data_IF_861603878976
#
_entry.id   IF_861603878976
#
_cell.length_a   1.000
_cell.length_b   1.000
_cell.length_c   1.000
_cell.angle_alpha   90.00
_cell.angle_beta   90.00
_cell.angle_gamma   90.00
#
_symmetry.space_group_name_H-M   'P 1'
#
loop_
_entity.id
_entity.type
_entity.pdbx_description
1 polymer ?
#
# COMPACT_ATOMS: atom_id res chain seq x y z
N UNK A 1 -16.64 4.81 2.46
CA UNK A 1 -15.55 4.15 1.40
C UNK A 1 -14.66 2.95 2.02
N UNK A 2 -13.90 1.80 1.24
CA UNK A 2 -13.08 1.03 1.47
C UNK A 2 -11.89 1.54 1.94
N UNK A 3 -11.01 1.81 2.57
CA UNK A 3 -9.76 2.76 3.04
C UNK A 3 -8.42 2.16 2.07
N UNK A 4 -8.60 0.40 1.98
CA UNK A 4 -7.90 0.18 0.70
C UNK A 4 -8.18 0.26 -0.86
N UNK A 5 -9.54 0.77 -0.78
CA UNK A 5 -9.85 1.11 -2.52
C UNK A 5 -9.63 2.60 -2.50
N UNK A 6 -8.65 3.40 -3.50
CA UNK A 6 -8.14 4.50 -3.41
C UNK A 6 -7.80 4.96 -4.85
N UNK A 7 -9.12 4.47 -5.56
CA UNK A 7 -9.70 5.36 -7.06
C UNK A 7 -11.04 5.94 -6.82
N UNK A 8 -11.08 6.77 -8.01
CA UNK A 8 -12.52 7.15 -8.31
C UNK A 8 -12.89 7.93 -9.68
N UNK A 9 -13.50 7.86 -10.43
CA UNK A 9 -14.14 8.42 -11.57
C UNK A 9 -13.24 9.62 -11.93
N UNK A 10 -12.60 9.76 -13.50
CA UNK A 10 -12.29 11.09 -13.94
C UNK A 10 -13.53 11.99 -13.92
N UNK A 11 -15.03 11.62 -14.11
CA UNK A 11 -16.17 12.15 -14.74
C UNK A 11 -16.18 13.24 -13.90
N UNK A 12 -15.95 14.28 -15.54
CA UNK A 12 -16.20 16.30 -14.71
C UNK A 12 -17.37 16.89 -14.41
N UNK A 13 -18.83 16.03 -14.50
CA UNK A 13 -19.84 16.24 -14.08
C UNK A 13 -20.18 16.60 -13.01
N UNK A 14 -19.17 15.94 -11.87
CA UNK A 14 -19.44 15.72 -10.42
C UNK A 14 -18.46 16.69 -9.97
N UNK A 15 -19.41 18.10 -9.48
CA UNK A 15 -18.47 18.81 -8.50
C UNK A 15 -18.94 17.95 -7.31
N UNK A 16 -17.75 17.70 -7.03
CA UNK A 16 -17.29 17.00 -5.23
C UNK A 16 -17.28 18.15 -4.33
N UNK A 17 -19.27 18.23 -4.30
CA UNK A 17 -19.17 19.55 -3.20
C UNK A 17 -18.29 20.06 -2.25
N UNK A 18 -17.53 20.68 -2.41
CA UNK A 18 -16.67 21.99 -1.45
C UNK A 18 -17.58 22.37 -0.75
N UNK A 19 -17.31 21.74 0.75
CA UNK A 19 -17.48 22.53 1.61
C UNK A 19 -17.36 24.17 2.04
N UNK A 20 -16.40 24.22 0.67
CA UNK A 20 -15.88 26.09 0.56
C UNK A 20 -16.99 26.73 -0.20
N UNK A 21 -17.97 26.31 -0.84
CA UNK A 21 -19.19 26.69 -1.90
C UNK A 21 -18.03 27.64 -2.75
N UNK A 22 -17.34 26.96 -3.43
CA UNK A 22 -16.75 27.60 -4.25
C UNK A 22 -16.63 26.47 -5.69
N UNK A 23 -16.70 26.70 -6.53
CA UNK A 23 -17.24 25.79 -8.25
C UNK A 23 -15.57 25.66 -8.30
N UNK A 24 -14.60 25.01 -7.32
CA UNK A 24 -13.46 24.11 -7.56
C UNK A 24 -13.62 22.71 -8.83
N UNK A 25 -13.20 23.48 -10.33
CA UNK A 25 -13.73 22.56 -11.36
C UNK A 25 -12.43 22.06 -11.12
N UNK A 26 -11.77 21.47 -10.06
CA UNK A 26 -10.43 20.91 -10.36
C UNK A 26 -10.93 19.83 -10.83
N UNK A 27 -9.57 19.05 -11.70
CA UNK A 27 -10.02 18.20 -12.98
C UNK A 27 -9.84 16.59 -12.06
N UNK A 28 -9.90 16.81 -10.71
CA UNK A 28 -9.69 15.44 -10.06
C UNK A 28 -11.21 14.66 -9.66
N UNK A 29 -10.98 13.92 -10.41
CA UNK A 29 -12.42 12.76 -10.11
C UNK A 29 -13.49 13.19 -9.61
N UNK A 30 -14.57 12.90 -10.29
CA UNK A 30 -16.20 13.20 -10.10
C UNK A 30 -16.65 12.10 -9.37
N UNK A 31 -17.38 11.68 -8.48
CA UNK A 31 -18.03 10.88 -8.09
C UNK A 31 -19.69 11.77 -8.29
N UNK A 32 -20.79 10.36 -9.10
CA UNK A 32 -21.72 11.02 -9.20
C UNK A 32 -22.66 11.51 -7.57
N UNK A 33 -23.37 12.81 -7.50
CA UNK A 33 -24.12 12.92 -6.30
C UNK A 33 -24.62 11.83 -6.17
N UNK A 34 -25.40 11.36 -7.20
CA UNK A 34 -26.42 10.08 -6.76
C UNK A 34 -25.50 8.84 -5.87
N UNK A 35 -24.66 8.78 -6.16
CA UNK A 35 -23.68 7.89 -5.60
C UNK A 35 -23.92 7.58 -4.03
N UNK A 36 -24.22 6.65 -3.56
CA UNK A 36 -24.45 6.40 -2.14
C UNK A 36 -22.97 5.70 -1.39
N UNK A 37 -22.23 5.58 -2.40
CA UNK A 37 -21.24 4.94 -1.97
C UNK A 37 -19.87 5.52 -2.56
N UNK A 38 -19.09 6.31 -2.20
CA UNK A 38 -17.95 7.23 -2.74
C UNK A 38 -17.22 6.42 -3.12
N UNK A 39 -16.74 5.08 -4.03
CA UNK A 39 -15.56 5.06 -4.56
C UNK A 39 -15.45 3.28 -4.03
N UNK A 40 -16.65 2.49 -3.65
CA UNK A 40 -16.68 1.11 -3.17
C UNK A 40 -16.41 0.31 -4.85
N UNK A 41 -16.19 -0.54 -5.38
CA UNK A 41 -16.11 -1.85 -6.08
C UNK A 41 -17.12 -1.28 -6.99
N UNK A 42 -18.22 -1.39 -6.07
CA UNK A 42 -19.65 -1.77 -6.86
C UNK A 42 -19.84 -0.28 -7.72
N UNK A 43 -19.82 1.03 -6.64
CA UNK A 43 -20.21 2.11 -7.24
C UNK A 43 -19.18 2.43 -8.28
N UNK A 44 -18.18 1.90 -8.92
CA UNK A 44 -17.08 2.24 -9.68
C UNK A 44 -17.01 0.66 -10.73
N UNK A 45 -18.31 -0.04 -10.92
CA UNK A 45 -18.16 -1.02 -11.90
C UNK A 45 -18.64 -0.36 -13.17
N UNK A 46 -19.18 0.51 -13.47
CA UNK A 46 -19.31 0.73 -14.99
C UNK A 46 -18.81 1.52 -15.37
N UNK A 47 -17.43 1.91 -15.04
CA UNK A 47 -16.38 3.25 -15.51
C UNK A 47 -15.39 2.15 -15.67
N UNK A 48 -14.67 2.63 -16.93
CA UNK A 48 -13.76 2.04 -17.48
C UNK A 48 -12.25 1.99 -16.31
N UNK A 49 -11.53 1.30 -16.40
CA UNK A 49 -10.34 1.57 -15.77
C UNK A 49 -9.40 2.45 -16.06
N UNK A 50 -9.78 2.98 -17.38
CA UNK A 50 -8.84 4.11 -17.98
C UNK A 50 -9.04 5.15 -17.51
N UNK A 51 -10.89 5.51 -17.02
CA UNK A 51 -11.37 6.52 -16.57
C UNK A 51 -11.32 6.74 -15.17
N UNK A 52 -10.58 5.99 -14.66
CA UNK A 52 -10.20 5.92 -12.55
C UNK A 52 -8.93 6.31 -12.58
N UNK A 53 -8.81 7.24 -11.25
CA UNK A 53 -7.47 7.68 -11.09
C UNK A 53 -7.13 7.43 -9.54
N UNK A 54 -6.11 7.08 -9.35
CA UNK A 54 -5.61 7.19 -7.69
C UNK A 54 -6.10 8.45 -6.62
N UNK A 55 -6.74 8.23 -5.82
CA UNK A 55 -7.06 9.03 -4.66
C UNK A 55 -6.88 8.26 -3.55
N UNK A 56 -6.18 8.84 -2.83
CA UNK A 56 -6.22 7.76 -1.77
C UNK A 56 -6.99 8.22 -0.59
N UNK A 57 -7.39 7.24 0.54
CA UNK A 57 -7.54 7.82 1.80
C UNK A 57 -6.69 8.58 2.82
N UNK A 58 -6.47 9.48 3.43
CA UNK A 58 -5.57 9.64 4.50
C UNK A 58 -5.68 8.86 5.53
N UNK A 59 -5.20 9.00 6.41
CA UNK A 59 -5.21 8.59 7.96
C UNK A 59 -4.45 9.70 8.82
N UNK A 60 -5.04 10.18 9.28
CA UNK A 60 -4.52 11.17 10.40
C UNK A 60 -4.27 10.48 11.72
N UNK A 61 -3.26 10.98 12.48
CA UNK A 61 -3.08 10.31 13.81
C UNK A 61 -1.70 10.95 14.84
N UNK A 62 -2.36 11.22 15.43
CA UNK A 62 -1.38 12.41 16.72
C UNK A 62 -0.20 11.18 16.97
N UNK A 63 1.22 11.44 17.51
CA UNK A 63 1.67 10.78 18.38
C UNK A 63 1.62 10.66 19.62
N UNK A 64 0.67 11.62 19.70
CA UNK A 64 0.49 11.61 21.39
C UNK A 64 -0.53 10.59 22.07
N UNK A 65 -0.89 9.78 22.71
CA UNK A 65 -1.83 9.21 23.35
C UNK A 65 -3.19 9.88 23.39
N UNK A 66 -4.24 9.74 23.93
CA UNK A 66 -5.32 9.97 24.10
C UNK A 66 -5.27 9.98 25.37
N UNK A 67 -5.25 11.20 26.13
CA UNK A 67 -5.75 11.72 27.02
C UNK A 67 -7.29 11.39 27.31
N UNK A 68 -7.14 11.57 28.50
CA UNK A 68 -8.80 10.99 29.62
C UNK A 68 -9.87 12.42 29.19
N UNK A 69 -9.74 13.25 28.32
CA UNK A 69 -10.61 14.54 28.02
C UNK A 69 -10.70 13.72 25.81
N UNK A 70 -11.87 14.06 25.41
CA UNK A 70 -12.19 13.69 23.97
C UNK A 70 -12.22 14.51 23.20
N UNK A 71 -11.05 15.56 23.52
CA UNK A 71 -10.02 16.20 22.72
C UNK A 71 -8.09 16.57 22.53
N UNK A 72 -7.92 15.56 23.56
CA UNK A 72 -6.70 15.00 23.49
C UNK A 72 -6.12 14.53 22.67
N UNK A 73 -4.21 14.65 22.31
CA UNK A 73 -3.94 14.49 21.34
C UNK A 73 -3.27 15.41 20.29
N UNK A 74 -3.87 16.36 19.48
CA UNK A 74 -3.77 17.30 18.52
C UNK A 74 -2.88 18.37 19.11
N UNK A 75 -3.13 18.96 19.96
CA UNK A 75 -2.09 19.77 20.68
C UNK A 75 -1.14 19.42 21.60
N UNK A 76 -0.21 20.45 21.99
CA UNK A 76 0.70 20.07 22.74
C UNK A 76 0.09 20.09 24.21
N UNK A 77 0.26 18.94 25.30
CA UNK A 77 0.23 19.15 26.55
C UNK A 77 1.49 18.87 27.63
N UNK A 78 1.78 19.38 28.27
CA UNK A 78 2.99 18.70 29.21
C UNK A 78 2.94 17.64 29.38
N UNK A 79 1.85 17.26 29.78
CA UNK A 79 1.61 15.79 30.90
C UNK A 79 0.98 14.86 30.19
N UNK A 80 1.37 14.97 28.53
CA UNK A 80 0.71 13.46 27.61
C UNK A 80 1.76 13.29 27.04
N UNK A 81 1.46 11.61 27.04
CA UNK A 81 2.55 10.26 26.59
C UNK A 81 2.28 10.49 25.39
N UNK A 82 3.48 9.79 24.90
CA UNK A 82 3.83 10.08 23.32
C UNK A 82 3.26 8.61 22.79
N UNK A 83 3.05 8.08 21.71
CA UNK A 83 2.52 6.61 21.51
C UNK A 83 3.77 6.06 21.32
N UNK A 84 4.26 4.74 21.69
CA UNK A 84 5.56 4.04 21.08
C UNK A 84 5.70 3.69 20.04
N UNK A 85 7.18 3.37 19.68
CA UNK A 85 7.68 3.32 18.12
C UNK A 85 6.98 2.12 17.08
N UNK A 86 6.33 1.10 18.33
CA UNK A 86 6.03 0.11 17.67
C UNK A 86 4.52 0.04 17.45
N UNK A 87 3.59 1.29 18.40
CA UNK A 87 2.56 1.13 17.69
C UNK A 87 2.69 2.15 16.49
N UNK A 88 2.90 3.19 16.35
CA UNK A 88 3.39 3.83 15.48
C UNK A 88 3.99 3.12 14.16
N UNK A 89 4.58 2.13 14.00
CA UNK A 89 5.11 1.31 13.06
C UNK A 89 3.81 0.07 12.57
N UNK A 90 3.38 -0.40 13.22
CA UNK A 90 1.82 -0.91 12.95
C UNK A 90 0.89 -0.46 12.44
N UNK A 91 0.30 1.19 12.75
CA UNK A 91 -0.52 1.89 12.10
C UNK A 91 0.42 2.60 10.72
N UNK A 92 1.58 2.53 10.79
CA UNK A 92 2.25 2.91 9.05
C UNK A 92 1.88 1.54 8.31
N UNK A 93 2.07 0.05 8.91
CA UNK A 93 2.09 -0.96 8.42
C UNK A 93 0.36 -1.28 7.78
N UNK A 94 -0.63 -0.64 8.28
CA UNK A 94 -1.82 -0.68 8.39
C UNK A 94 -2.48 0.54 7.97
N UNK A 95 -1.73 1.35 6.92
CA UNK A 95 -1.94 2.54 6.30
C UNK A 95 -1.40 2.82 5.11
N UNK A 96 0.04 3.39 5.10
CA UNK A 96 0.69 3.28 3.93
C UNK A 96 1.30 2.04 3.61
N UNK A 97 1.20 1.02 4.57
CA UNK A 97 1.43 -0.17 4.10
C UNK A 97 -0.13 -1.36 3.51
N UNK A 98 -0.98 -0.23 3.09
CA UNK A 98 -2.20 -0.71 2.86
C UNK A 98 -2.62 0.77 2.38
N UNK A 99 -2.19 1.33 1.12
CA UNK A 99 -2.61 2.32 0.28
C UNK A 99 -3.10 3.33 0.65
N UNK A 100 -3.25 3.71 1.59
CA UNK A 100 -3.62 4.76 2.31
C UNK A 100 -2.10 5.57 2.59
N UNK A 101 -2.25 7.00 2.53
CA UNK A 101 -1.62 8.30 3.43
C UNK A 101 -1.70 8.24 4.69
N UNK A 102 -0.67 8.63 5.18
CA UNK A 102 -0.23 8.21 6.32
C UNK A 102 0.42 9.78 7.06
N UNK A 103 -0.68 10.67 7.87
CA UNK A 103 -0.35 11.74 8.08
C UNK A 103 0.15 11.68 10.18
N UNK A 104 1.10 11.68 10.29
CA UNK A 104 1.47 11.95 11.75
C UNK A 104 1.47 13.01 12.23
N UNK A 105 0.86 13.56 12.71
CA UNK A 105 0.44 15.20 13.65
C UNK A 105 1.60 14.76 14.88
N UNK A 106 2.51 16.22 14.73
CA UNK A 106 3.34 16.38 15.97
C UNK A 106 3.51 17.23 16.35
N UNK A 107 2.66 17.87 17.57
CA UNK A 107 2.33 18.89 17.84
C UNK A 107 3.57 19.57 19.02
N UNK A 108 4.43 20.89 18.26
CA UNK A 108 5.24 21.59 18.84
C UNK A 108 4.92 21.71 20.38
N UNK A 109 6.05 22.03 21.47
CA UNK A 109 6.12 22.56 22.68
C UNK A 109 5.44 24.43 22.29
N UNK A 110 5.23 25.03 23.40
CA UNK A 110 4.84 26.63 23.51
C UNK A 110 6.12 27.01 22.74
N UNK A 111 7.33 26.94 22.89
CA UNK A 111 8.71 27.32 22.42
C UNK A 111 8.81 27.02 21.01
N UNK A 112 7.80 26.56 20.34
CA UNK A 112 7.78 25.85 18.96
C UNK A 112 9.06 24.75 18.53
N UNK A 113 9.33 24.18 19.25
CA UNK A 113 10.56 23.25 19.65
C UNK A 113 9.74 21.51 19.83
N UNK A 114 10.24 20.46 19.40
CA UNK A 114 9.73 19.65 19.91
C UNK A 114 10.22 19.23 21.28
N UNK A 115 9.77 18.32 21.98
CA UNK A 115 9.96 17.88 23.28
C UNK A 115 11.37 16.53 23.06
N UNK A 116 12.01 16.38 24.07
CA UNK A 116 13.07 15.24 23.77
C UNK A 116 12.46 13.75 23.88
N UNK A 117 11.15 13.59 24.38
CA UNK A 117 10.63 12.53 24.27
C UNK A 117 10.06 12.51 22.47
N UNK A 118 9.76 13.48 22.06
CA UNK A 118 9.32 13.07 21.24
C UNK A 118 9.91 13.01 20.06
N UNK A 119 10.97 13.74 19.86
CA UNK A 119 12.40 13.54 19.15
C UNK A 119 12.92 11.87 19.49
N UNK A 120 12.78 11.64 20.38
CA UNK A 120 13.05 9.76 20.87
C UNK A 120 12.15 9.27 20.46
N UNK A 121 10.89 9.24 19.88
CA UNK A 121 9.86 8.47 19.80
C UNK A 121 9.50 8.30 18.12
N UNK A 122 9.81 9.96 17.88
CA UNK A 122 10.41 9.71 16.14
C UNK A 122 11.68 9.27 15.53
N UNK A 123 12.69 9.33 16.08
CA UNK A 123 13.65 8.41 15.67
C UNK A 123 14.01 6.80 16.06
N UNK A 124 13.09 6.35 17.08
CA UNK A 124 12.92 4.97 17.40
C UNK A 124 12.26 4.61 16.19
N UNK A 125 11.04 5.18 15.59
CA UNK A 125 10.02 4.77 14.63
C UNK A 125 10.59 4.80 13.24
N UNK A 126 11.27 6.20 12.91
CA UNK A 126 12.67 6.12 11.60
C UNK A 126 13.38 5.02 11.51
N UNK A 127 14.00 4.60 12.62
CA UNK A 127 14.98 3.91 12.68
C UNK A 127 14.49 2.23 12.50
N UNK A 128 12.93 1.88 12.41
CA UNK A 128 12.06 0.51 12.57
C UNK A 128 11.45 0.62 11.05
N UNK A 129 11.37 2.28 10.43
CA UNK A 129 10.67 2.15 9.18
C UNK A 129 12.50 1.72 7.98
N UNK A 130 13.60 2.18 8.63
CA UNK A 130 14.76 2.12 8.06
C UNK A 130 14.98 0.68 7.74
N UNK A 131 14.92 -0.27 8.91
CA UNK A 131 15.18 -1.85 9.25
C UNK A 131 13.77 -2.12 8.57
N UNK A 132 12.75 -1.73 7.85
CA UNK A 132 12.00 -2.98 7.19
C UNK A 132 12.68 -2.60 5.88
N UNK A 133 13.07 -1.15 5.26
CA UNK A 133 13.46 -1.52 3.97
C UNK A 133 15.65 -1.71 4.01
N UNK A 134 15.31 -2.13 4.98
CA UNK A 134 17.18 -2.38 4.87
C UNK A 134 17.33 -4.17 4.47
N UNK A 135 18.47 -4.18 3.59
CA UNK A 135 18.95 -5.81 3.05
C UNK A 135 17.69 -6.34 2.23
N UNK A 136 17.81 -5.84 0.81
CA UNK A 136 16.27 -6.19 -0.15
C UNK A 136 17.25 -7.87 -0.50
N UNK A 137 16.23 -8.82 -0.53
CA UNK A 137 16.20 -10.05 -0.97
C UNK A 137 16.62 -10.22 -2.51
N UNK A 138 17.68 -10.72 -3.11
CA UNK A 138 17.33 -10.94 -4.40
C UNK A 138 16.43 -12.06 -4.68
N UNK A 139 16.26 -11.91 -5.94
CA UNK A 139 15.62 -13.10 -6.58
C UNK A 139 15.59 -12.85 -8.08
N UNK A 140 15.19 -14.29 -8.44
CA UNK A 140 14.74 -14.22 -9.95
C UNK A 140 13.65 -14.42 -10.43
N UNK A 141 12.92 -13.76 -11.57
CA UNK A 141 11.34 -13.71 -11.24
C UNK A 141 10.81 -14.83 -12.40
N UNK A 142 9.57 -15.25 -12.29
CA UNK A 142 8.89 -15.54 -13.08
C UNK A 142 7.34 -15.47 -13.36
N UNK A 143 7.28 -15.26 -14.59
CA UNK A 143 5.20 -15.09 -14.67
C UNK A 143 4.98 -15.99 -15.32
N UNK A 144 3.63 -16.53 -15.20
CA UNK A 144 2.53 -16.94 -16.34
C UNK A 144 1.48 -17.42 -15.18
N UNK A 145 1.07 -18.59 -15.79
CA UNK A 145 -0.49 -19.20 -15.27
C UNK A 145 -0.27 -20.79 -15.44
N UNK A 146 -1.16 -21.32 -14.50
CA UNK A 146 -1.45 -22.47 -14.13
C UNK A 146 -2.02 -23.45 -16.07
N UNK A 147 -2.35 -22.62 -16.71
CA UNK A 147 -2.53 -23.26 -18.17
C UNK A 147 -1.26 -22.74 -18.63
N UNK A 148 -0.53 -21.98 -19.21
CA UNK A 148 0.38 -21.37 -20.02
C UNK A 148 1.87 -21.77 -19.53
N UNK A 149 2.16 -22.51 -18.33
CA UNK A 149 3.52 -22.42 -17.49
C UNK A 149 3.91 -21.59 -16.93
N UNK A 150 4.81 -21.41 -16.03
CA UNK A 150 6.07 -20.41 -15.66
C UNK A 150 7.09 -20.46 -16.58
N UNK A 151 7.26 -18.48 -17.03
CA UNK A 151 8.46 -18.52 -17.45
C UNK A 151 9.68 -17.19 -16.93
N UNK A 152 10.71 -17.51 -17.06
CA UNK A 152 11.69 -16.24 -16.15
C UNK A 152 11.56 -15.07 -17.25
N UNK A 153 11.25 -14.15 -16.38
CA UNK A 153 10.77 -12.14 -16.27
C UNK A 153 11.68 -12.08 -16.28
N UNK A 154 12.62 -11.60 -17.02
CA UNK A 154 13.90 -10.62 -16.11
C UNK A 154 13.17 -8.85 -16.02
N UNK A 155 12.04 -8.43 -16.78
CA UNK A 155 11.28 -7.34 -16.70
C UNK A 155 10.89 -7.23 -15.31
N UNK A 156 10.11 -8.32 -14.39
CA UNK A 156 9.48 -8.34 -13.35
C UNK A 156 10.97 -8.34 -12.23
N UNK A 157 11.96 -9.22 -12.60
CA UNK A 157 13.03 -9.09 -11.59
C UNK A 157 13.37 -8.10 -11.53
N UNK A 158 14.40 -7.12 -12.31
CA UNK A 158 14.50 -5.33 -12.87
C UNK A 158 13.32 -4.75 -11.57
N UNK A 159 11.90 -4.98 -11.36
CA UNK A 159 11.10 -4.32 -10.34
C UNK A 159 11.80 -4.01 -8.97
N UNK A 160 12.98 -5.22 -8.48
CA UNK A 160 13.22 -5.75 -7.19
C UNK A 160 13.76 -3.60 -7.25
N UNK A 161 13.85 -3.34 -7.85
CA UNK A 161 14.68 -1.46 -8.01
C UNK A 161 13.39 -0.40 -7.75
N UNK A 162 13.25 0.44 -6.85
CA UNK A 162 11.79 0.90 -6.71
C UNK A 162 12.43 1.93 -7.27
N UNK A 163 11.76 2.04 -9.28
CA UNK A 163 11.70 3.21 -10.06
C UNK A 163 10.81 3.76 -10.33
N UNK A 164 10.02 5.57 -10.65
CA UNK A 164 9.26 6.04 -10.94
C UNK A 164 9.17 5.71 -12.26
N UNK A 165 10.27 5.56 -13.24
CA UNK A 165 10.34 4.83 -14.65
C UNK A 165 9.98 3.49 -14.90
N UNK A 166 9.76 2.66 -13.81
CA UNK A 166 9.40 0.82 -13.77
C UNK A 166 8.12 0.93 -14.05
N UNK A 167 7.84 0.20 -15.26
CA UNK A 167 6.48 -0.55 -15.32
C UNK A 167 6.73 -1.80 -16.17
N UNK A 168 5.96 -2.85 -15.94
CA UNK A 168 5.55 -4.35 -15.95
C UNK A 168 4.19 -4.55 -15.74
N UNK A 169 3.26 -4.79 -17.11
CA UNK A 169 1.95 -4.91 -17.53
C UNK A 169 1.70 -6.61 -17.28
N UNK A 170 1.13 -7.00 -16.45
CA UNK A 170 0.90 -8.25 -16.45
C UNK A 170 -0.35 -8.82 -17.63
N UNK A 171 0.21 -9.75 -18.42
CA UNK A 171 -0.77 -9.82 -19.61
C UNK A 171 -1.97 -10.39 -18.92
N UNK A 172 -2.86 -10.49 -19.96
CA UNK A 172 -4.51 -10.52 -19.30
C UNK A 172 -4.81 -12.31 -19.33
N UNK A 173 -3.67 -12.91 -19.95
CA UNK A 173 -3.22 -14.64 -19.72
C UNK A 173 -2.42 -15.18 -18.63
N UNK A 174 -1.66 -14.38 -18.18
CA UNK A 174 -1.10 -14.45 -16.79
C UNK A 174 -1.45 -14.33 -15.37
N UNK A 175 -1.45 -15.12 -14.28
CA UNK A 175 -1.92 -14.27 -13.32
C UNK A 175 -1.15 -14.95 -11.78
N UNK A 176 0.41 -15.28 -12.24
CA UNK A 176 1.34 -16.19 -11.24
C UNK A 176 2.61 -14.72 -11.48
N UNK A 177 2.94 -14.70 -10.50
CA UNK A 177 4.27 -13.74 -10.55
C UNK A 177 5.27 -14.56 -9.28
N UNK A 178 5.86 -15.49 -9.58
CA UNK A 178 7.26 -16.46 -8.29
C UNK A 178 8.09 -15.80 -8.53
N UNK A 179 8.77 -15.35 -7.35
CA UNK A 179 9.58 -14.58 -6.92
C UNK A 179 11.01 -15.73 -6.17
N UNK A 180 11.86 -16.49 -7.00
CA UNK A 180 12.39 -17.54 -6.55
C UNK A 180 13.53 -17.11 -6.13
N UNK A 181 14.38 -17.41 -5.00
CA UNK A 181 15.30 -17.27 -4.06
C UNK A 181 16.46 -17.85 -4.68
N UNK A 182 17.84 -17.65 -4.29
CA UNK A 182 19.03 -18.13 -4.56
C UNK A 182 19.08 -19.12 -3.82
N UNK A 183 19.06 -19.36 -2.60
CA UNK A 183 18.76 -20.39 -0.89
C UNK A 183 17.73 -19.88 -0.23
N UNK A 184 17.17 -20.87 0.66
CA UNK A 184 16.42 -21.09 1.61
C UNK A 184 16.75 -19.66 2.48
N UNK A 185 15.97 -18.52 3.01
CA UNK A 185 16.27 -17.31 3.96
C UNK A 185 14.70 -16.82 4.45
N UNK A 186 14.94 -16.39 5.75
CA UNK A 186 14.06 -15.46 6.15
C UNK A 186 13.24 -14.44 5.71
N UNK A 187 11.72 -14.31 4.73
CA UNK A 187 11.86 -13.54 4.21
C UNK A 187 10.97 -12.74 5.41
N UNK A 188 10.92 -11.22 5.30
CA UNK A 188 9.82 -10.96 6.63
C UNK A 188 8.76 -10.30 6.21
N UNK A 189 8.76 -9.45 4.57
CA UNK A 189 7.79 -8.53 4.62
C UNK A 189 8.27 -8.44 2.54
N UNK A 190 7.05 -8.63 2.00
CA UNK A 190 6.77 -8.67 0.26
C UNK A 190 6.34 -7.01 0.43
N UNK A 191 6.87 -6.11 -0.46
CA UNK A 191 6.32 -4.65 -0.99
C UNK A 191 5.99 -5.38 -2.23
N UNK A 192 4.97 -4.10 -2.62
CA UNK A 192 4.23 -4.18 -3.78
C UNK A 192 3.86 -2.93 -4.31
N UNK A 193 3.78 -2.13 -5.36
CA UNK A 193 3.50 -0.74 -6.06
C UNK A 193 3.10 -1.46 -7.27
N UNK A 194 1.58 -0.76 -7.70
CA UNK A 194 1.37 -0.59 -8.86
C UNK A 194 1.71 0.66 -9.77
N UNK A 195 2.23 0.97 -11.01
CA UNK A 195 2.42 1.92 -11.54
C UNK A 195 0.94 2.71 -11.63
N UNK A 196 0.80 4.03 -10.75
CA UNK A 196 -0.25 4.44 -10.62
C UNK A 196 -0.53 5.60 -11.89
N UNK A 197 0.56 5.43 -12.96
CA UNK A 197 -0.09 6.56 -14.06
C UNK A 197 -1.05 5.53 -15.02
N UNK A 198 -1.06 4.27 -14.58
CA UNK A 198 -2.76 3.16 -15.36
C UNK A 198 -3.49 2.91 -14.18
N UNK A 199 -3.75 3.72 -12.83
CA UNK A 199 -4.31 3.76 -12.10
C UNK A 199 -4.27 2.56 -10.96
N UNK A 200 -5.00 2.14 -9.97
CA UNK A 200 -4.71 0.98 -8.93
C UNK A 200 -5.76 0.23 -9.99
N UNK A 201 -5.28 -1.10 -10.37
CA UNK A 201 -6.02 -2.27 -10.98
C UNK A 201 -6.55 -3.57 -10.54
N UNK A 202 -5.41 -3.72 -9.39
CA UNK A 202 -5.78 -5.06 -8.27
C UNK A 202 -6.44 -5.28 -7.67
N UNK A 203 -7.32 -6.11 -8.13
CA UNK A 203 -8.60 -5.87 -6.94
C UNK A 203 -8.57 -7.02 -5.96
N UNK A 204 -8.10 -8.14 -6.11
CA UNK A 204 -7.91 -9.28 -5.15
C UNK A 204 -6.68 -10.15 -5.83
N UNK A 205 -5.72 -10.05 -5.09
CA UNK A 205 -4.56 -11.34 -5.14
C UNK A 205 -4.06 -12.22 -3.61
N UNK A 206 -3.53 -12.96 -3.88
CA UNK A 206 -2.89 -13.93 -2.64
C UNK A 206 -1.53 -14.06 -2.60
N UNK A 207 -0.66 -13.97 -1.54
CA UNK A 207 0.23 -14.26 -1.20
C UNK A 207 0.99 -16.05 -0.94
N UNK A 208 1.41 -16.66 -1.24
CA UNK A 208 1.89 -17.78 -0.92
C UNK A 208 3.51 -18.02 -0.75
N UNK A 209 4.20 -19.03 0.04
CA UNK A 209 5.42 -19.25 0.10
C UNK A 209 5.57 -20.45 -0.20
N UNK A 210 6.61 -21.46 -0.26
CA UNK A 210 7.15 -22.22 -0.62
C UNK A 210 7.49 -22.98 0.95
N UNK A 211 6.97 -23.85 1.32
CA UNK A 211 7.62 -24.73 2.73
C UNK A 211 9.02 -25.25 2.11
N UNK A 212 9.80 -25.58 3.62
CA UNK A 212 10.71 -26.75 3.23
C UNK A 212 10.57 -28.07 2.75
N UNK A 213 9.66 -28.01 2.55
CA UNK A 213 8.99 -29.51 2.06
C UNK A 213 8.34 -29.49 0.80
N UNK A 214 8.68 -28.15 0.28
CA UNK A 214 8.24 -28.15 -1.52
C UNK A 214 6.67 -27.93 -1.28
N UNK A 215 5.73 -27.55 -0.34
CA UNK A 215 4.13 -27.32 -0.56
C UNK A 215 4.04 -25.88 -0.24
N UNK A 216 3.51 -25.64 -1.28
CA UNK A 216 3.04 -23.80 -1.03
C UNK A 216 2.12 -23.65 0.46
N UNK A 217 2.00 -22.94 1.14
CA UNK A 217 1.57 -22.21 1.99
C UNK A 217 0.46 -20.95 2.12
N UNK A 218 -0.35 -20.99 2.06
CA UNK A 218 -1.08 -19.05 1.81
C UNK A 218 -0.94 -18.74 2.86
N UNK A 219 -0.13 -17.46 3.21
CA UNK A 219 0.31 -16.40 3.72
C UNK A 219 -0.94 -15.27 4.17
N UNK A 220 -1.62 -14.75 3.15
CA UNK A 220 -2.34 -13.68 3.41
C UNK A 220 -3.40 -13.82 1.99
N UNK A 221 -4.79 -13.51 1.94
CA UNK A 221 -5.66 -12.55 0.91
C UNK A 221 -5.80 -11.36 1.20
N UNK A 222 -5.10 -11.10 0.26
CA UNK A 222 -5.50 -9.33 -0.11
C UNK A 222 -5.83 -8.42 -1.26
N UNK A 223 -6.68 -7.38 -1.03
CA UNK A 223 -7.35 -6.80 -1.54
C UNK A 223 -6.54 -6.15 -2.49
N UNK A 224 -6.12 -5.62 -2.08
CA UNK A 224 -5.63 -3.99 -3.27
C UNK A 224 -4.08 -4.24 -3.13
N UNK A 225 -3.27 -3.29 -4.66
CA UNK A 225 -2.13 -3.36 -4.04
C UNK A 225 -1.64 -1.41 -4.11
N UNK A 226 -2.29 -1.15 -5.29
CA UNK A 226 -2.34 0.72 -5.57
C UNK A 226 -0.81 0.83 -5.05
N UNK A 227 -0.80 2.30 -4.46
CA UNK A 227 0.48 2.77 -4.24
C UNK A 227 1.95 1.56 -3.45
N UNK A 228 1.00 1.30 -2.38
CA UNK A 228 1.65 0.66 -1.76
C UNK A 228 1.05 -0.61 -0.72
N UNK A 229 1.50 -1.92 -0.87
CA UNK A 229 0.94 -3.01 -0.12
C UNK A 229 1.73 -3.63 0.40
N UNK A 230 2.32 -3.48 1.61
CA UNK A 230 3.61 -4.63 2.73
C UNK A 230 2.67 -5.70 3.09
N UNK A 231 3.13 -6.51 2.42
CA UNK A 231 2.44 -8.22 3.62
C UNK A 231 3.55 -8.16 4.64
N UNK A 232 3.42 -8.96 5.39
CA UNK A 232 4.32 -9.83 6.43
C UNK A 232 4.05 -11.32 6.01
N UNK A 233 5.35 -11.51 5.92
CA UNK A 233 5.76 -13.04 5.19
C UNK A 233 6.48 -13.67 6.73
N UNK A 234 7.04 -13.11 7.25
CA UNK A 234 7.95 -14.23 8.31
C UNK A 234 8.05 -15.65 8.16
N UNK A 235 8.65 -15.95 7.17
CA UNK A 235 8.62 -17.40 6.80
C UNK A 235 10.24 -17.62 6.30
N UNK A 236 10.54 -18.57 6.58
CA UNK A 236 11.66 -18.87 5.86
C UNK A 236 11.49 -19.82 4.41
N UNK A 237 12.02 -19.60 3.23
CA UNK A 237 11.42 -19.95 2.24
C UNK A 237 12.20 -19.79 0.80
N UNK A 238 12.23 -20.82 0.24
CA UNK A 238 13.04 -20.53 -1.65
C UNK A 238 12.18 -19.73 -2.28
N UNK A 239 10.91 -19.30 -1.91
CA UNK A 239 9.77 -18.92 -3.09
C UNK A 239 8.71 -18.19 -3.05
N UNK A 240 7.98 -17.08 -2.88
CA UNK A 240 7.39 -16.11 -2.76
C UNK A 240 6.40 -16.06 -4.17
N UNK A 241 5.20 -16.79 -4.16
CA UNK A 241 4.33 -16.45 -4.89
C UNK A 241 2.98 -14.88 -4.73
N UNK A 242 2.82 -14.25 -5.79
CA UNK A 242 1.79 -13.33 -5.88
C UNK A 242 0.63 -14.32 -6.60
N UNK A 243 -0.10 -14.39 -6.46
CA UNK A 243 -1.43 -15.09 -7.43
C UNK A 243 -2.79 -13.92 -7.68
N UNK A 244 -2.52 -12.94 -8.67
CA UNK A 244 -3.28 -12.15 -9.18
C UNK A 244 -4.85 -12.98 -9.38
N UNK A 245 -5.74 -12.59 -8.37
CA UNK A 245 -6.95 -13.41 -8.74
C UNK A 245 -8.46 -12.98 -9.14
N UNK A 246 -8.16 -11.45 -8.90
CA UNK A 246 -8.86 -10.25 -10.11
C UNK A 246 -8.49 -8.61 -10.04
N UNK A 247 -8.40 -8.56 -11.31
CA UNK A 247 -7.96 -7.26 -11.17
C UNK A 247 -9.35 -6.53 -12.41
N UNK A 248 -9.16 -5.08 -12.90
CA UNK A 248 -10.50 -4.34 -13.38
C UNK A 248 -10.06 -4.25 -14.89
N UNK A 249 -8.25 -4.43 -14.81
CA UNK A 249 -7.85 -4.79 -16.33
C UNK A 249 -6.61 -5.02 -16.10
N UNK A 250 -5.37 -5.29 -17.01
CA UNK A 250 -4.08 -6.01 -16.68
C UNK A 250 -3.28 -4.78 -15.42
N UNK A 251 -2.98 -5.25 -14.76
CA UNK A 251 -2.20 -4.91 -13.90
C UNK A 251 -0.92 -3.91 -14.18
N UNK A 252 -0.40 -3.20 -13.88
CA UNK A 252 1.21 -2.41 -14.19
C UNK A 252 1.70 -2.27 -12.83
N UNK A 253 2.76 -3.38 -12.68
CA UNK A 253 3.48 -3.37 -11.46
C UNK A 253 4.44 -2.56 -11.88
N UNK A 254 4.77 -1.22 -10.60
CA UNK A 254 6.24 -0.68 -10.52
C UNK A 254 7.76 -1.02 -10.05
N UNK A 255 7.12 -1.96 -8.62
CA UNK A 255 7.75 -2.23 -7.72
C UNK A 255 7.84 -3.61 -6.67
N UNK A 256 8.34 -4.80 -6.64
CA UNK A 256 8.34 -5.73 -5.98
C UNK A 256 9.64 -6.05 -5.53
N UNK A 257 9.43 -6.13 -4.00
CA UNK A 257 10.80 -6.25 -3.39
C UNK A 257 10.34 -7.53 -2.47
N UNK A 258 11.15 -7.80 -1.86
CA UNK A 258 11.70 -9.17 -0.68
C UNK A 258 12.77 -8.29 0.18
N UNK A 259 12.10 -8.29 1.88
CA UNK A 259 12.89 -7.79 3.05
C UNK A 259 13.28 -8.92 3.79
#
# INVERSE_FOLDING_TARGET
RDEEWSVVSKNKDYNAGSQTGENDKSNLATIPDTAKDLGSREALADYSADDLIWYPAEADISIRRRAFNSYGGWFYHKNEMNKGANKLFRVYLNTAGRNASFLLNVPPTKDGVLDADTVKKLKEFGDKLKSLYSNPISFTAYSGSAEKGMAENAAVTALSMDSPSNDFMLPSDEDIIDLKLDKSQKVRYLVLRENLTYSQRVERFDVYVKTLTGRWKKIEACKLIGNKRIVLIGEETTEVRIFVRQSRSNPHFRHIALY
#
